data_IF_173323565030
#
_entry.id   IF_173323565030
#
_cell.length_a   1.000
_cell.length_b   1.000
_cell.length_c   1.000
_cell.angle_alpha   90.00
_cell.angle_beta   90.00
_cell.angle_gamma   90.00
#
_symmetry.space_group_name_H-M   'P 1'
#
loop_
_entity.id
_entity.type
_entity.pdbx_description
1 polymer ?
#
# COMPACT_ATOMS: atom_id res chain seq x y z
N UNK A 1 -10.90 15.08 -26.96
CA UNK A 1 -10.12 14.65 -27.61
C UNK A 1 -9.21 13.05 -27.15
N UNK A 2 -8.71 13.39 -25.96
CA UNK A 2 -8.12 12.25 -25.52
C UNK A 2 -9.29 11.05 -24.67
N UNK A 3 -9.93 11.94 -23.62
CA UNK A 3 -11.26 11.43 -23.05
C UNK A 3 -11.74 10.27 -23.90
N UNK A 4 -12.28 11.19 -25.54
CA UNK A 4 -12.98 10.35 -26.41
C UNK A 4 -12.11 8.86 -26.87
N UNK A 5 -10.88 9.26 -27.21
CA UNK A 5 -10.03 7.87 -27.85
C UNK A 5 -9.90 6.81 -26.49
N UNK A 6 -9.76 7.28 -25.29
CA UNK A 6 -9.66 6.24 -24.04
C UNK A 6 -11.08 5.93 -23.92
N UNK A 7 -12.02 6.20 -23.64
CA UNK A 7 -13.41 5.53 -23.89
C UNK A 7 -13.40 4.75 -25.19
N UNK A 8 -12.98 4.92 -26.47
CA UNK A 8 -12.81 4.06 -27.10
C UNK A 8 -12.12 3.03 -26.91
N UNK A 9 -11.15 2.59 -26.53
CA UNK A 9 -9.85 1.54 -25.93
C UNK A 9 -10.82 1.48 -24.74
N UNK A 10 -11.30 1.90 -23.95
CA UNK A 10 -12.16 1.28 -23.18
C UNK A 10 -13.22 0.12 -23.38
N UNK A 11 -14.13 0.70 -23.99
CA UNK A 11 -15.07 0.13 -24.84
C UNK A 11 -14.82 -1.50 -25.56
N UNK A 12 -13.03 -1.14 -26.38
CA UNK A 12 -12.80 -2.36 -26.90
C UNK A 12 -12.33 -2.94 -26.09
N UNK A 13 -11.37 -3.00 -24.85
CA UNK A 13 -11.26 -4.14 -23.51
C UNK A 13 -12.34 -4.66 -23.19
N UNK A 14 -13.49 -4.25 -23.02
CA UNK A 14 -14.65 -4.30 -22.34
C UNK A 14 -15.37 -5.49 -23.41
N UNK A 15 -15.02 -5.13 -25.04
CA UNK A 15 -15.67 -6.43 -25.69
C UNK A 15 -14.80 -7.42 -25.52
N UNK A 16 -13.30 -7.08 -25.45
CA UNK A 16 -12.12 -8.31 -25.76
C UNK A 16 -12.40 -8.94 -24.37
N UNK A 17 -13.01 -8.90 -23.17
CA UNK A 17 -13.38 -9.58 -22.27
C UNK A 17 -14.17 -10.36 -22.50
N UNK A 18 -15.32 -10.38 -23.16
CA UNK A 18 -16.38 -11.06 -23.26
C UNK A 18 -17.23 -10.75 -21.99
N UNK A 19 -18.08 -12.28 -21.56
CA UNK A 19 -18.22 -12.12 -19.88
C UNK A 19 -17.53 -11.45 -18.78
N UNK A 20 -16.45 -11.18 -19.14
CA UNK A 20 -15.20 -10.56 -17.87
C UNK A 20 -15.11 -9.03 -18.12
N UNK A 21 -15.68 -8.15 -19.23
CA UNK A 21 -15.43 -7.33 -20.28
C UNK A 21 -15.81 -5.90 -18.93
N UNK A 22 -16.87 -6.10 -18.38
CA UNK A 22 -16.92 -4.92 -17.04
C UNK A 22 -16.44 -5.56 -16.00
N UNK A 23 -15.69 -6.47 -15.57
CA UNK A 23 -15.07 -6.46 -14.75
C UNK A 23 -13.37 -6.02 -14.69
N UNK A 24 -12.63 -6.11 -16.10
CA UNK A 24 -12.12 -5.54 -16.63
C UNK A 24 -11.75 -4.51 -17.30
N UNK A 25 -12.68 -3.44 -17.52
CA UNK A 25 -12.94 -2.78 -17.70
C UNK A 25 -12.35 -1.52 -15.72
N UNK A 26 -13.53 -1.87 -15.14
CA UNK A 26 -13.46 -1.32 -13.78
C UNK A 26 -11.77 -1.68 -13.09
N UNK A 27 -11.62 -3.17 -13.47
CA UNK A 27 -10.21 -3.22 -13.15
C UNK A 27 -8.81 -2.12 -13.63
N UNK A 28 -9.19 -2.40 -15.05
CA UNK A 28 -8.14 -1.45 -15.50
C UNK A 28 -8.35 0.08 -15.01
N UNK A 29 -9.47 0.99 -14.46
CA UNK A 29 -9.89 2.21 -13.98
C UNK A 29 -9.77 2.41 -12.44
N UNK A 30 -9.42 1.41 -11.51
CA UNK A 30 -8.92 0.94 -10.15
C UNK A 30 -7.51 1.34 -10.53
N UNK A 31 -6.45 0.70 -11.69
CA UNK A 31 -4.93 1.17 -11.99
C UNK A 31 -4.92 2.00 -11.91
N UNK A 32 -6.16 2.99 -11.87
CA UNK A 32 -5.57 4.60 -12.06
C UNK A 32 -4.80 5.00 -10.58
N UNK A 33 -5.09 4.37 -9.56
CA UNK A 33 -4.90 4.31 -8.18
C UNK A 33 -3.12 3.66 -8.02
N UNK A 34 -2.92 3.14 -8.53
CA UNK A 34 -1.85 1.96 -8.96
C UNK A 34 -0.48 3.52 -8.66
N UNK A 35 0.93 2.90 -8.39
CA UNK A 35 2.14 3.89 -8.52
C UNK A 35 2.60 4.15 -9.97
N UNK A 36 2.84 5.40 -10.58
CA UNK A 36 3.56 5.70 -11.40
C UNK A 36 4.17 4.75 -11.76
N UNK A 37 5.20 4.61 -10.61
CA UNK A 37 6.04 3.66 -11.17
C UNK A 37 6.09 2.78 -11.87
N UNK A 38 4.68 1.89 -11.05
CA UNK A 38 3.87 0.94 -12.04
C UNK A 38 4.12 -0.29 -10.67
N UNK A 39 3.23 -1.27 -11.07
CA UNK A 39 2.90 -2.22 -9.86
C UNK A 39 3.29 -3.96 -11.27
N UNK A 40 3.80 -4.55 -10.21
CA UNK A 40 4.15 -5.88 -10.43
C UNK A 40 2.68 -6.95 -10.80
N UNK A 41 2.07 -8.20 -10.51
CA UNK A 41 1.15 -8.46 -11.31
C UNK A 41 0.09 -9.21 -10.09
N UNK A 42 1.25 -9.34 -9.06
CA UNK A 42 0.07 -9.71 -7.86
C UNK A 42 -0.62 -8.53 -7.28
N UNK A 43 -0.01 -7.52 -6.91
CA UNK A 43 -0.33 -6.49 -6.52
C UNK A 43 -1.04 -5.64 -7.93
N UNK A 44 -0.85 -5.65 -8.92
CA UNK A 44 -1.99 -5.21 -10.01
C UNK A 44 -3.12 -5.87 -9.95
N UNK A 45 -3.27 -6.82 -9.55
CA UNK A 45 -4.45 -8.09 -9.65
C UNK A 45 -5.19 -7.58 -8.22
N UNK A 46 -4.42 -7.31 -7.36
CA UNK A 46 -5.54 -7.07 -5.96
C UNK A 46 -5.98 -5.55 -6.41
N UNK A 47 -5.10 -4.32 -7.08
CA UNK A 47 -5.90 -2.99 -7.36
C UNK A 47 -7.26 -3.26 -7.63
N UNK A 48 -6.70 -4.07 -9.15
CA UNK A 48 -7.95 -4.35 -10.33
C UNK A 48 -9.05 -4.80 -9.51
N UNK A 49 -9.12 -5.50 -8.23
CA UNK A 49 -10.15 -6.78 -7.91
C UNK A 49 -10.40 -7.70 -8.42
N UNK A 50 -9.32 -8.54 -9.61
CA UNK A 50 -9.29 -9.69 -10.09
C UNK A 50 -8.06 -10.74 -9.13
N UNK A 51 -8.75 -12.37 -9.86
CA UNK A 51 -7.35 -13.13 -9.90
C UNK A 51 -6.29 -12.58 -10.38
N UNK A 52 -5.07 -13.61 -10.11
CA UNK A 52 -3.94 -13.08 -10.96
C UNK A 52 -4.13 -13.88 -12.52
N UNK A 53 -4.69 -14.72 -12.60
CA UNK A 53 -4.98 -15.07 -14.03
C UNK A 53 -6.14 -14.17 -14.76
N UNK A 54 -7.15 -13.76 -14.19
CA UNK A 54 -7.91 -12.83 -14.60
C UNK A 54 -7.34 -11.47 -15.55
N UNK A 55 -6.01 -11.03 -13.99
CA UNK A 55 -5.71 -9.53 -14.19
C UNK A 55 -4.25 -9.91 -15.27
N UNK A 56 -3.86 -11.19 -15.22
CA UNK A 56 -2.79 -11.55 -16.91
C UNK A 56 -3.41 -11.16 -18.38
N UNK A 57 -4.65 -11.74 -18.49
CA UNK A 57 -5.70 -11.39 -19.38
C UNK A 57 -5.99 -10.26 -19.55
N UNK A 58 -6.37 -9.52 -18.42
CA UNK A 58 -6.58 -8.05 -18.80
C UNK A 58 -5.97 -7.01 -19.15
N UNK A 59 -4.45 -7.42 -18.79
CA UNK A 59 -3.31 -6.84 -18.65
C UNK A 59 -2.87 -6.69 -20.34
N UNK A 60 -2.60 -8.48 -20.49
CA UNK A 60 -2.43 -8.73 -21.98
C UNK A 60 -3.23 -7.62 -23.02
N UNK A 61 -4.91 -7.65 -22.84
CA UNK A 61 -5.35 -7.23 -23.36
C UNK A 61 -5.08 -5.80 -23.78
N UNK A 62 -5.16 -5.18 -22.50
CA UNK A 62 -5.02 -3.72 -22.18
C UNK A 62 -3.64 -3.22 -22.58
N UNK A 63 -2.93 -3.72 -22.66
CA UNK A 63 -1.21 -3.33 -23.20
C UNK A 63 -1.32 -3.54 -25.30
N UNK A 64 -2.02 -4.48 -25.78
CA UNK A 64 -2.40 -4.26 -27.09
C UNK A 64 -3.10 -3.65 -27.47
N UNK A 65 -4.00 -2.46 -26.28
CA UNK A 65 -4.98 -1.37 -26.99
C UNK A 65 -3.83 -0.16 -26.60
N UNK A 66 -3.14 -0.45 -26.23
CA UNK A 66 -1.94 0.44 -25.80
C UNK A 66 -2.99 1.72 -24.66
N UNK A 67 -3.51 0.86 -23.65
CA UNK A 67 -4.33 1.18 -22.13
C UNK A 67 -3.28 1.19 -21.04
N UNK A 68 -2.32 0.15 -20.86
CA UNK A 68 -1.36 -0.02 -19.81
C UNK A 68 -0.30 -0.08 -20.90
N UNK A 69 1.02 0.08 -19.85
CA UNK A 69 2.47 -0.39 -20.64
C UNK A 69 3.23 -1.76 -19.66
N UNK A 70 3.85 -2.27 -20.40
CA UNK A 70 4.49 -3.03 -19.86
C UNK A 70 5.58 -3.12 -20.29
N UNK A 71 6.29 -2.71 -18.49
CA UNK A 71 7.80 -2.91 -18.34
C UNK A 71 8.69 -4.28 -18.11
N UNK A 72 9.78 -4.76 -18.36
CA UNK A 72 10.68 -5.81 -17.92
C UNK A 72 11.26 -5.09 -16.84
N UNK A 73 11.28 -5.66 -15.69
CA UNK A 73 11.85 -6.11 -14.81
C UNK A 73 12.91 -7.56 -14.46
N UNK A 74 14.04 -7.37 -14.04
CA UNK A 74 14.81 -8.57 -13.00
C UNK A 74 13.88 -9.76 -12.78
N UNK A 75 12.80 -9.08 -11.71
CA UNK A 75 11.90 -10.24 -10.95
C UNK A 75 10.33 -9.64 -11.19
N UNK A 76 10.27 -9.99 -12.86
CA UNK A 76 8.93 -10.07 -13.46
C UNK A 76 8.69 -8.58 -14.30
N UNK A 77 7.21 -9.04 -14.81
CA UNK A 77 6.84 -7.40 -15.44
C UNK A 77 6.54 -6.70 -14.85
N UNK A 78 6.42 -5.13 -14.87
CA UNK A 78 5.79 -4.59 -13.89
C UNK A 78 5.23 -3.51 -15.13
N UNK A 79 3.15 -3.69 -14.96
CA UNK A 79 2.34 -2.96 -15.52
C UNK A 79 2.19 -1.49 -14.57
N UNK A 80 2.21 -0.73 -15.56
CA UNK A 80 1.77 1.20 -15.58
C UNK A 80 0.95 1.50 -16.10
N UNK A 81 -0.02 2.51 -15.57
CA UNK A 81 -0.79 3.33 -16.60
C UNK A 81 0.20 4.66 -16.96
N UNK A 82 0.13 4.86 -18.24
CA UNK A 82 0.07 6.55 -18.43
C UNK A 82 -0.66 7.49 -17.28
N UNK A 83 0.37 8.68 -16.91
CA UNK A 83 -0.68 9.44 -15.87
C UNK A 83 -1.62 10.09 -16.30
N UNK A 84 -1.77 10.90 -17.90
CA UNK A 84 -2.83 11.23 -17.90
C UNK A 84 -4.15 10.02 -17.69
N UNK A 85 -4.01 8.64 -18.11
CA UNK A 85 -4.87 7.99 -18.29
C UNK A 85 -5.22 7.79 -16.52
N UNK A 86 -4.11 7.70 -15.96
CA UNK A 86 -4.34 6.70 -14.57
C UNK A 86 -5.29 8.26 -14.08
N UNK A 87 -5.19 9.39 -14.20
CA UNK A 87 -6.27 10.77 -13.59
C UNK A 87 -7.46 10.32 -14.30
N UNK A 88 -7.83 9.68 -15.33
CA UNK A 88 -8.96 9.14 -15.61
C UNK A 88 -9.90 8.54 -15.26
N UNK A 89 -8.55 7.24 -14.55
CA UNK A 89 -9.27 6.43 -14.33
C UNK A 89 -9.37 6.42 -12.59
N UNK A 90 -8.66 7.59 -12.24
CA UNK A 90 -8.73 7.89 -10.56
C UNK A 90 -10.19 8.65 -10.78
N UNK A 91 -10.84 9.55 -11.77
CA UNK A 91 -12.24 9.92 -11.86
C UNK A 91 -13.26 9.60 -11.91
N UNK A 92 -12.95 8.01 -12.13
CA UNK A 92 -14.25 6.87 -12.76
C UNK A 92 -14.02 5.72 -11.85
N UNK A 93 -13.03 5.32 -10.82
CA UNK A 93 -13.07 4.31 -9.56
C UNK A 93 -13.25 4.73 -8.63
N UNK A 94 -13.50 3.81 -7.50
CA UNK A 94 -13.92 3.90 -6.07
C UNK A 94 -12.43 3.68 -5.72
N UNK A 95 -11.62 4.78 -5.62
CA UNK A 95 -10.47 4.83 -4.78
C UNK A 95 -10.26 4.41 -3.56
N UNK A 96 -11.59 4.51 -3.04
CA UNK A 96 -11.60 4.03 -1.42
C UNK A 96 -11.51 2.84 -1.18
N UNK A 97 -12.22 1.67 -2.42
CA UNK A 97 -11.65 0.08 -2.67
C UNK A 97 -10.50 -0.41 -2.97
N UNK A 98 -9.88 0.80 -4.14
CA UNK A 98 -8.27 0.50 -4.55
C UNK A 98 -7.86 0.48 -3.58
N UNK A 99 -7.40 1.03 -2.82
CA UNK A 99 -6.77 1.61 -1.74
C UNK A 99 -6.50 0.67 -0.49
N UNK A 100 -7.92 0.29 -0.16
CA UNK A 100 -8.36 -0.89 0.61
C UNK A 100 -7.90 -2.12 -0.08
N UNK A 101 -7.69 -2.30 -0.85
CA UNK A 101 -7.20 -3.74 -1.59
C UNK A 101 -5.73 -3.79 -1.31
N UNK A 102 -5.23 -2.70 -1.94
CA UNK A 102 -3.40 -2.54 -1.96
C UNK A 102 -3.56 -2.45 0.05
N UNK A 103 -4.07 -2.25 0.92
CA UNK A 103 -3.77 -2.08 2.55
C UNK A 103 -4.12 -3.73 2.79
N UNK A 104 -4.92 -4.19 1.95
CA UNK A 104 -5.01 -5.84 2.82
C UNK A 104 -4.00 -7.09 1.69
N UNK A 105 -3.44 -6.55 0.56
CA UNK A 105 -2.60 -7.01 -0.02
C UNK A 105 -1.04 -6.84 0.43
N UNK A 106 -0.59 -6.06 1.42
CA UNK A 106 0.49 -5.66 2.14
C UNK A 106 -0.16 -6.57 3.41
N UNK A 107 -1.18 -6.23 4.17
CA UNK A 107 -1.14 -6.96 5.13
C UNK A 107 -1.34 -8.48 5.58
N UNK A 108 -1.93 -9.15 4.03
CA UNK A 108 -1.74 -10.27 4.04
C UNK A 108 -0.58 -11.07 3.77
N UNK A 109 0.59 -10.31 3.22
CA UNK A 109 1.75 -10.79 2.80
C UNK A 109 2.84 -10.99 4.39
N UNK A 110 2.17 -9.76 4.95
CA UNK A 110 3.35 -9.88 6.42
C UNK A 110 3.36 -11.32 7.35
N UNK A 111 4.18 -11.64 7.53
CA UNK A 111 4.06 -12.80 8.84
C UNK A 111 3.86 -12.21 9.78
N UNK A 112 2.69 -13.55 10.85
CA UNK A 112 2.39 -13.15 12.20
C UNK A 112 3.66 -12.94 13.19
N UNK A 113 3.32 -12.23 14.28
CA UNK A 113 4.64 -12.10 14.75
C UNK A 113 5.09 -13.25 15.90
N UNK A 114 6.60 -13.15 15.36
CA UNK A 114 6.85 -14.96 15.95
C UNK A 114 7.28 -15.82 14.89
N UNK A 115 6.53 -15.65 13.72
CA UNK A 115 7.08 -16.74 12.50
C UNK A 115 7.74 -15.69 11.79
N UNK A 116 9.15 -15.51 11.91
CA UNK A 116 10.31 -14.97 11.31
C UNK A 116 10.01 -15.53 10.06
N UNK A 117 10.73 -14.91 9.01
CA UNK A 117 11.61 -14.84 8.42
C UNK A 117 12.21 -13.60 7.13
N UNK A 118 13.04 -13.41 6.84
CA UNK A 118 13.06 -12.07 6.26
C UNK A 118 13.20 -12.22 4.71
N UNK A 119 13.42 -13.09 4.07
CA UNK A 119 12.60 -13.89 2.61
C UNK A 119 11.72 -13.65 2.59
N UNK A 120 10.34 -14.25 3.75
CA UNK A 120 9.06 -13.55 3.38
C UNK A 120 8.21 -12.54 3.14
N UNK A 121 9.43 -11.64 3.16
CA UNK A 121 9.00 -10.21 2.24
C UNK A 121 9.28 -9.91 0.74
N UNK A 122 9.82 -11.05 0.13
CA UNK A 122 9.99 -10.41 -1.20
C UNK A 122 9.38 -10.12 -1.99
N UNK A 123 7.88 -10.28 -1.84
CA UNK A 123 6.92 -9.86 -2.81
C UNK A 123 6.76 -8.24 -2.09
N UNK A 124 7.05 -8.21 -1.24
CA UNK A 124 6.69 -6.41 -0.51
C UNK A 124 7.81 -5.44 -1.06
N UNK A 125 8.61 -6.60 -1.12
CA UNK A 125 9.94 -5.58 -1.66
C UNK A 125 9.90 -5.61 -3.29
N UNK A 126 9.64 -6.18 -3.93
CA UNK A 126 9.61 -6.13 -5.65
C UNK A 126 8.88 -5.09 -5.71
N UNK A 127 8.08 -4.15 -4.97
CA UNK A 127 6.33 -3.58 -4.87
C UNK A 127 6.88 -2.21 -4.36
N UNK A 128 8.22 -2.19 -3.51
CA UNK A 128 8.57 -1.30 -2.68
C UNK A 128 8.30 0.00 -3.31
N UNK A 129 8.88 0.47 -4.38
CA UNK A 129 8.32 1.82 -4.74
C UNK A 129 6.61 1.97 -4.50
N UNK A 130 5.60 1.00 -5.43
CA UNK A 130 4.00 0.95 -4.84
C UNK A 130 4.01 1.33 -3.59
N UNK A 131 4.65 0.69 -3.08
CA UNK A 131 4.05 0.76 -1.97
C UNK A 131 4.72 1.72 -1.10
N UNK A 132 5.86 2.67 -0.89
CA UNK A 132 5.96 3.85 -1.27
C UNK A 132 4.49 5.00 -1.33
N UNK A 133 4.25 5.04 -2.56
CA UNK A 133 3.19 5.88 -2.99
C UNK A 133 1.82 5.39 -2.13
N UNK A 134 1.42 4.27 -1.95
CA UNK A 134 0.22 4.41 -1.13
C UNK A 134 0.26 4.17 0.47
N UNK A 135 1.27 4.20 1.03
CA UNK A 135 1.63 4.72 2.93
C UNK A 135 0.86 6.77 2.50
N UNK A 136 1.03 7.05 1.23
CA UNK A 136 0.98 8.15 1.51
C UNK A 136 -0.88 8.47 1.56
N UNK A 137 -1.46 7.62 0.60
CA UNK A 137 -2.74 7.29 0.34
C UNK A 137 -3.71 6.43 1.25
N UNK A 138 -3.23 6.22 2.22
CA UNK A 138 -3.99 5.47 3.11
C UNK A 138 -4.55 6.55 4.16
N UNK A 139 -6.07 5.74 4.47
CA UNK A 139 -7.48 6.83 4.79
C UNK A 139 -6.84 6.72 6.19
N UNK A 140 -7.54 7.67 7.20
CA UNK A 140 -7.37 7.88 8.51
C UNK A 140 -7.49 6.76 9.16
N UNK A 141 -8.76 6.06 9.02
CA UNK A 141 -9.99 4.83 9.45
C UNK A 141 -8.81 3.52 9.13
N UNK A 142 -7.99 3.60 8.37
CA UNK A 142 -7.29 2.32 8.18
C UNK A 142 -5.78 2.28 9.16
N UNK A 143 -5.39 3.72 9.49
CA UNK A 143 -3.64 3.63 9.90
C UNK A 143 -3.74 2.53 10.42
N UNK A 144 -4.24 3.01 11.48
CA UNK A 144 -4.08 2.05 13.23
C UNK A 144 -3.67 0.40 12.68
N UNK A 145 -4.76 0.18 11.45
CA UNK A 145 -4.37 -1.07 11.24
C UNK A 145 -3.46 -1.53 10.91
N UNK A 146 -2.49 -0.29 9.58
CA UNK A 146 -1.55 -0.46 8.94
C UNK A 146 -0.53 -0.55 9.68
N UNK A 147 -0.16 -0.03 10.70
CA UNK A 147 0.84 0.37 11.86
C UNK A 147 0.91 -0.59 12.65
N UNK A 148 -0.18 -1.17 13.26
CA UNK A 148 -0.38 -2.74 13.73
C UNK A 148 0.33 -4.08 13.18
N UNK A 149 -0.12 -4.14 12.07
CA UNK A 149 0.47 -4.95 11.33
C UNK A 149 1.72 -5.33 10.81
N UNK A 150 1.78 -3.33 9.90
CA UNK A 150 3.12 -3.19 9.25
C UNK A 150 4.38 -2.65 10.54
N UNK A 151 4.54 -2.85 11.55
CA UNK A 151 5.19 -2.08 12.32
C UNK A 151 6.45 -2.91 12.00
N UNK A 152 7.02 -4.09 12.24
CA UNK A 152 7.65 -5.20 12.09
C UNK A 152 8.66 -5.07 11.15
N UNK A 153 7.44 -4.88 9.59
CA UNK A 153 8.29 -4.71 8.55
C UNK A 153 9.10 -3.48 8.52
N UNK A 154 7.85 -2.28 9.38
CA UNK A 154 8.37 -1.12 8.94
C UNK A 154 9.97 -0.70 9.53
N UNK A 155 10.32 -1.33 11.09
CA UNK A 155 11.22 -1.21 11.62
C UNK A 155 12.48 -2.12 11.25
N UNK A 156 12.12 -3.01 10.78
CA UNK A 156 13.16 -3.85 10.32
C UNK A 156 13.91 -3.30 9.03
N UNK A 157 13.17 -2.89 7.94
CA UNK A 157 13.37 -2.86 6.41
C UNK A 157 12.86 -2.07 6.15
N UNK A 158 12.37 -0.60 6.87
CA UNK A 158 11.69 0.75 6.56
C UNK A 158 10.90 0.45 5.22
N UNK A 159 10.48 1.20 4.38
CA UNK A 159 11.26 2.22 3.75
C UNK A 159 11.39 3.62 5.03
N UNK A 160 12.15 4.15 5.88
CA UNK A 160 12.18 4.22 7.47
C UNK A 160 11.45 6.10 7.00
N UNK A 161 11.69 6.55 6.43
CA UNK A 161 11.22 8.10 5.89
C UNK A 161 9.60 8.29 5.97
N UNK A 162 9.59 6.86 4.84
CA UNK A 162 7.61 6.96 4.81
C UNK A 162 7.44 6.81 5.91
N UNK A 163 7.46 5.44 6.33
CA UNK A 163 6.72 4.95 7.48
C UNK A 163 6.44 6.05 9.15
N UNK A 164 7.91 7.26 9.25
CA UNK A 164 8.12 8.16 9.44
C UNK A 164 6.98 9.29 9.63
N UNK A 165 6.60 9.46 7.95
CA UNK A 165 5.61 10.49 7.81
C UNK A 165 4.13 9.79 8.08
N UNK A 166 4.23 8.76 8.16
CA UNK A 166 3.07 7.84 8.22
C UNK A 166 2.28 7.56 9.52
N UNK A 167 3.44 7.66 10.37
CA UNK A 167 3.43 7.51 11.95
C UNK A 167 2.94 9.04 11.97
N UNK A 168 3.29 9.77 12.18
CA UNK A 168 3.27 11.23 12.26
C UNK A 168 1.46 11.87 12.00
N UNK A 169 1.23 11.40 10.71
CA UNK A 169 -0.27 11.54 10.05
C UNK A 169 -0.83 11.14 11.03
N UNK A 170 -0.76 9.37 11.54
CA UNK A 170 -0.97 8.96 12.01
C UNK A 170 -1.46 9.75 13.91
N UNK A 171 -0.38 10.18 14.60
CA UNK A 171 -0.60 10.65 15.33
C UNK A 171 -1.34 12.05 16.06
N UNK A 172 -1.18 12.98 14.52
CA UNK A 172 -2.01 13.51 14.36
C UNK A 172 -3.67 13.21 14.24
N UNK A 173 -4.07 12.37 14.34
CA UNK A 173 -5.97 11.84 13.90
C UNK A 173 -6.21 12.15 15.62
N UNK A 174 -7.73 11.80 15.64
CA UNK A 174 -8.42 10.87 16.89
C UNK A 174 -7.87 9.38 17.23
N UNK A 175 -6.94 9.21 18.38
CA UNK A 175 -6.40 7.77 18.61
C UNK A 175 -6.79 7.42 20.17
N UNK A 176 -6.72 6.15 20.56
CA UNK A 176 -7.38 5.65 21.43
C UNK A 176 -5.69 5.55 22.25
N UNK A 177 -5.52 6.10 23.31
CA UNK A 177 -4.39 5.90 24.13
C UNK A 177 -3.68 4.40 23.97
N UNK A 178 -3.73 3.50 23.69
CA UNK A 178 -3.69 2.16 23.51
C UNK A 178 -2.76 2.24 22.30
N UNK A 179 -3.51 2.74 21.09
CA UNK A 179 -3.21 2.94 19.51
C UNK A 179 -1.70 4.08 19.32
N UNK A 180 -2.47 5.27 20.28
CA UNK A 180 -1.12 6.05 20.22
C UNK A 180 0.37 5.56 20.64
N UNK A 181 0.16 4.59 22.21
CA UNK A 181 1.36 3.83 22.51
C UNK A 181 1.85 3.29 21.24
N UNK A 182 1.03 2.31 20.64
CA UNK A 182 1.75 1.56 19.50
C UNK A 182 2.13 2.47 18.82
N UNK A 183 1.79 3.41 17.74
CA UNK A 183 1.92 4.20 17.07
C UNK A 183 3.22 4.86 17.74
N UNK A 184 3.64 5.30 18.78
CA UNK A 184 4.95 6.21 19.13
C UNK A 184 5.86 5.41 19.15
N UNK A 185 5.38 4.07 19.28
CA UNK A 185 6.53 3.20 19.24
C UNK A 185 7.18 2.47 18.18
N UNK A 186 6.51 2.65 16.80
CA UNK A 186 6.66 1.77 15.66
C UNK A 186 7.81 3.60 15.17
N UNK A 187 7.03 4.73 15.16
CA UNK A 187 7.68 5.75 15.07
C UNK A 187 8.92 6.34 15.26
N UNK A 188 8.74 5.41 16.79
CA UNK A 188 10.14 6.12 17.50
C UNK A 188 11.46 5.11 16.91
N UNK A 189 11.15 3.43 16.41
CA UNK A 189 12.09 2.86 15.66
C UNK A 189 12.33 3.51 14.68
N UNK A 190 11.27 3.61 13.55
CA UNK A 190 11.63 4.06 12.33
C UNK A 190 12.33 5.12 12.35
N UNK A 191 12.03 6.39 13.37
CA UNK A 191 13.18 7.00 13.00
C UNK A 191 14.82 7.25 14.42
N UNK A 192 14.71 6.26 14.64
CA UNK A 192 15.69 5.59 14.68
C UNK A 192 16.86 5.51 13.85
N UNK A 193 16.22 4.59 13.23
CA UNK A 193 16.87 3.51 11.70
C UNK A 193 16.87 4.32 10.53
N UNK A 194 16.23 5.57 10.71
CA UNK A 194 15.98 7.40 9.93
C UNK A 194 17.70 7.89 10.12
N UNK A 195 18.16 7.37 11.31
CA UNK A 195 18.87 8.72 11.53
C UNK A 195 18.70 10.13 12.22
N UNK A 196 17.00 10.17 13.08
CA UNK A 196 16.73 10.85 13.50
C UNK A 196 16.68 11.07 15.08
N UNK A 197 17.64 10.66 15.49
CA UNK A 197 17.89 10.65 17.23
C UNK A 197 16.60 11.45 18.17
N UNK A 198 17.00 12.64 18.15
CA UNK A 198 15.89 13.31 18.46
C UNK A 198 14.65 13.41 18.29
N UNK A 199 14.34 12.96 17.58
CA UNK A 199 12.34 12.26 16.81
C UNK A 199 12.34 11.53 17.52
N UNK A 200 13.60 10.34 17.64
CA UNK A 200 12.97 8.62 18.58
C UNK A 200 12.88 8.80 19.69
N UNK A 201 13.97 9.83 20.43
CA UNK A 201 13.65 10.19 21.95
C UNK A 201 12.47 11.02 22.52
N UNK A 202 11.99 12.42 21.18
CA UNK A 202 11.01 12.41 21.96
C UNK A 202 9.88 11.53 21.30
N UNK A 203 9.84 10.83 20.83
CA UNK A 203 8.45 9.78 20.51
C UNK A 203 8.48 9.09 21.89
N UNK A 204 9.64 8.17 22.17
CA UNK A 204 9.84 7.29 23.07
C UNK A 204 9.44 8.18 24.41
N UNK A 205 9.72 8.94 24.93
CA UNK A 205 9.31 10.19 25.93
C UNK A 205 7.75 10.28 25.94
N UNK A 206 6.91 10.99 24.68
CA UNK A 206 5.29 10.61 24.72
C UNK A 206 5.01 9.46 25.07
N UNK A 207 5.54 8.36 24.91
CA UNK A 207 5.08 6.48 24.99
C UNK A 207 5.66 6.28 26.29
N UNK A 208 6.54 7.02 26.94
CA UNK A 208 6.89 6.67 28.44
C UNK A 208 5.67 7.85 29.44
N UNK A 209 5.28 8.75 28.82
CA UNK A 209 4.04 9.16 29.71
C UNK A 209 3.07 9.01 29.33
N UNK A 210 2.67 8.76 28.45
CA UNK A 210 1.19 7.71 27.87
C UNK A 210 1.08 6.65 29.03
N UNK A 211 2.47 5.89 29.08
CA UNK A 211 2.13 4.26 29.85
C UNK A 211 2.07 4.47 30.95
N UNK A 212 2.77 5.41 31.67
CA UNK A 212 2.59 5.91 33.06
C UNK A 212 1.25 6.18 33.70
N UNK A 213 0.92 6.83 32.31
CA UNK A 213 -0.96 7.58 32.97
C UNK A 213 -1.75 6.19 33.13
N UNK A 214 -1.53 5.09 32.07
CA UNK A 214 -2.08 4.10 31.81
C UNK A 214 -2.03 3.10 33.23
N UNK A 215 -0.83 3.39 33.76
CA UNK A 215 -0.33 2.15 34.90
C UNK A 215 -0.17 1.33 33.95
N UNK A 216 0.48 0.74 32.92
CA UNK A 216 0.94 -0.07 31.91
C UNK A 216 2.21 0.46 31.95
N UNK A 217 3.26 0.69 32.82
CA UNK A 217 4.27 0.54 32.85
C UNK A 217 5.21 -0.76 32.34
N UNK A 218 5.15 -0.99 31.03
CA UNK A 218 5.60 -2.06 30.21
C UNK A 218 6.86 -1.71 30.03
N UNK A 219 7.97 -2.56 30.68
CA UNK A 219 9.01 -2.87 30.11
C UNK A 219 9.34 -3.53 28.93
N UNK A 220 9.60 -3.16 28.06
CA UNK A 220 10.04 -3.53 26.29
C UNK A 220 9.68 -4.83 25.92
N UNK A 221 7.90 -4.82 26.14
CA UNK A 221 7.78 -6.43 25.96
C UNK A 221 6.13 -6.14 25.87
N UNK A 222 5.61 -5.96 24.47
CA UNK A 222 4.31 -6.18 23.72
C UNK A 222 3.81 -7.45 24.19
N UNK A 223 2.31 -7.16 24.77
CA UNK A 223 1.29 -8.20 24.46
C UNK A 223 1.09 -8.96 22.74
N UNK A 224 1.11 -10.31 22.44
CA UNK A 224 0.59 -10.41 21.50
C UNK A 224 -1.08 -11.14 22.09
N UNK A 225 -1.98 -9.90 21.70
CA UNK A 225 -3.15 -10.56 21.82
C UNK A 225 -4.23 -9.69 20.66
#
# INVERSE_FOLDING_TARGET
MLSATFDLSLAALNRDGGATGPAWEQGLLALGWAAAAGVGESLGAAIAGLDEDGFADMASAAVRLSLLERLARSDGPTFRLHPLLSELGRSRADGTAAIARMSEWFCARLPKPGEGEPWRWSEVHAEAPALLDWLSQVPAAERVRVVRTGSWFAISTGPFHAWLRFCETALAGDLGDAERSNVLWTLGQVALSAGLPDRALAAAEQKQSLDRRRGEERGRHWPLA
#
